data_IF_768077613948
#
_entry.id   IF_768077613948
#
_cell.length_a   1.000
_cell.length_b   1.000
_cell.length_c   1.000
_cell.angle_alpha   90.00
_cell.angle_beta   90.00
_cell.angle_gamma   90.00
#
_symmetry.space_group_name_H-M   'P 1'
#
loop_
_entity.id
_entity.type
_entity.pdbx_description
1 polymer ?
#
# COMPACT_ATOMS: atom_id res chain seq x y z
N UNK A 1 -22.74 -9.45 -6.51
CA UNK A 1 -21.96 -8.43 -6.35
C UNK A 1 -20.86 -7.84 -5.68
N UNK A 2 -19.87 -7.58 -5.93
CA UNK A 2 -18.30 -7.76 -5.44
C UNK A 2 -17.99 -6.38 -5.06
N UNK A 3 -17.13 -5.95 -4.00
CA UNK A 3 -16.83 -5.63 -2.92
C UNK A 3 -15.26 -5.05 -2.44
N UNK A 4 -13.98 -4.63 -3.40
CA UNK A 4 -12.98 -4.33 -2.76
C UNK A 4 -12.59 -3.20 -1.39
N UNK A 5 -12.40 -4.05 -0.70
CA UNK A 5 -12.10 -3.05 0.90
C UNK A 5 -10.80 -2.17 0.80
N UNK A 6 -11.22 -0.85 1.14
CA UNK A 6 -10.77 0.03 1.09
C UNK A 6 -9.58 0.26 2.25
N UNK A 7 -8.37 0.37 1.47
CA UNK A 7 -7.38 0.65 2.32
C UNK A 7 -6.37 -0.24 2.90
N UNK A 8 -6.90 -1.59 2.54
CA UNK A 8 -6.40 -3.03 2.51
C UNK A 8 -5.54 -3.89 2.12
N UNK A 9 -4.26 -4.60 1.57
CA UNK A 9 -3.78 -5.91 1.00
C UNK A 9 -3.97 -6.85 1.29
N UNK A 10 -4.13 -7.73 1.37
CA UNK A 10 -4.00 -9.24 1.76
C UNK A 10 -2.78 -9.52 1.54
N UNK A 11 -2.26 -10.67 1.79
CA UNK A 11 -1.54 -11.71 0.78
C UNK A 11 -2.42 -12.40 -0.13
N UNK A 12 -1.47 -12.47 -1.13
CA UNK A 12 -2.51 -13.27 -2.06
C UNK A 12 -3.25 -15.08 -2.09
N UNK A 13 -4.40 -15.42 -1.62
CA UNK A 13 -4.54 -16.50 -2.12
C UNK A 13 -3.94 -17.49 -3.54
N UNK A 14 -3.65 -19.04 -2.87
CA UNK A 14 -3.27 -19.76 -4.35
C UNK A 14 -3.88 -19.79 -5.41
N UNK A 15 -3.74 -19.38 -6.82
CA UNK A 15 -4.32 -19.16 -7.58
C UNK A 15 -3.85 -20.03 -8.68
N UNK A 16 -4.15 -20.78 -9.57
CA UNK A 16 -3.42 -21.93 -10.48
C UNK A 16 -2.00 -22.01 -10.68
N UNK A 17 -2.17 -22.77 -10.44
CA UNK A 17 -0.05 -23.40 -10.06
C UNK A 17 0.95 -22.17 -9.47
N UNK A 18 0.22 -21.70 -8.20
CA UNK A 18 0.86 -20.61 -7.36
C UNK A 18 0.31 -21.15 -6.01
N UNK A 19 1.35 -21.47 -4.91
CA UNK A 19 0.99 -21.38 -3.63
C UNK A 19 0.20 -20.26 -3.16
N UNK A 20 -0.22 -20.19 -1.87
CA UNK A 20 -0.87 -19.16 -1.49
C UNK A 20 0.13 -18.45 -1.03
N UNK A 21 0.18 -17.22 -0.75
CA UNK A 21 1.17 -16.60 0.11
C UNK A 21 0.94 -16.47 1.56
N UNK A 22 2.28 -16.36 2.51
CA UNK A 22 1.83 -16.73 4.05
C UNK A 22 0.98 -15.78 4.36
N UNK A 23 -0.02 -16.04 5.10
CA UNK A 23 -1.68 -15.18 6.04
C UNK A 23 -2.59 -15.09 5.13
N UNK A 24 -2.33 -15.74 3.44
CA UNK A 24 -3.42 -15.56 2.75
C UNK A 24 -4.80 -16.17 3.32
N UNK A 25 -4.48 -17.20 3.64
CA UNK A 25 -5.77 -18.36 4.19
C UNK A 25 -6.31 -17.73 5.66
N UNK A 26 -5.44 -17.34 6.38
CA UNK A 26 -5.45 -16.89 7.10
C UNK A 26 -6.71 -15.67 7.79
N UNK A 27 -5.88 -14.53 6.56
CA UNK A 27 -6.99 -13.43 6.41
C UNK A 27 -8.18 -13.56 6.18
N UNK A 28 -8.15 -14.46 4.94
CA UNK A 28 -9.54 -14.53 4.57
C UNK A 28 -10.43 -15.54 5.21
N UNK A 29 -9.78 -16.83 6.46
CA UNK A 29 -10.94 -17.17 7.29
C UNK A 29 -10.86 -16.04 8.71
N UNK A 30 -10.44 -15.45 8.80
CA UNK A 30 -10.69 -14.03 9.86
C UNK A 30 -11.54 -13.69 9.30
N UNK A 31 -11.51 -12.23 7.68
CA UNK A 31 -12.60 -12.14 7.39
C UNK A 31 -14.03 -12.78 7.26
N UNK A 32 -13.90 -13.90 7.25
CA UNK A 32 -15.18 -14.90 7.03
C UNK A 32 -15.73 -14.86 8.83
N UNK A 33 -15.09 -15.18 9.30
CA UNK A 33 -15.32 -15.13 10.84
C UNK A 33 -16.05 -13.96 11.24
N UNK A 34 -15.52 -12.34 11.20
CA UNK A 34 -15.52 -11.52 11.12
C UNK A 34 -17.22 -11.15 10.69
N UNK A 35 -17.53 -11.45 9.19
CA UNK A 35 -19.08 -11.73 9.27
C UNK A 35 -19.89 -12.67 9.58
N UNK A 36 -19.64 -14.05 9.59
CA UNK A 36 -20.25 -14.90 10.59
C UNK A 36 -20.60 -14.05 12.09
N UNK A 37 -19.79 -13.21 12.75
CA UNK A 37 -19.83 -12.91 13.95
C UNK A 37 -20.34 -11.87 14.06
N UNK A 38 -20.99 -11.00 12.59
CA UNK A 38 -21.93 -10.11 12.49
C UNK A 38 -23.27 -10.59 11.90
N UNK A 39 -23.55 -12.06 11.97
CA UNK A 39 -25.00 -12.19 11.80
C UNK A 39 -24.80 -12.48 10.12
N UNK A 40 -23.74 -12.41 9.48
CA UNK A 40 -23.72 -12.39 7.85
C UNK A 40 -24.33 -11.26 7.51
N UNK A 41 -24.35 -9.98 8.04
CA UNK A 41 -24.52 -8.85 7.51
C UNK A 41 -23.69 -7.64 7.83
N UNK A 42 -22.49 -6.95 6.85
CA UNK A 42 -22.14 -5.53 7.18
C UNK A 42 -22.81 -4.60 6.57
N UNK A 43 -22.06 -3.52 6.77
CA UNK A 43 -22.32 -2.12 6.46
C UNK A 43 -21.16 -1.56 5.29
N UNK A 44 -21.75 -0.64 4.71
CA UNK A 44 -20.81 -0.64 3.68
C UNK A 44 -21.14 1.15 3.23
N UNK A 45 -19.43 2.01 3.84
CA UNK A 45 -19.71 3.45 3.29
C UNK A 45 -18.35 3.16 2.54
N UNK A 46 -19.68 3.50 0.87
CA UNK A 46 -18.59 3.55 -0.24
C UNK A 46 -17.88 4.37 -0.26
N UNK A 47 -16.77 4.49 -1.06
CA UNK A 47 -15.46 5.23 -0.75
C UNK A 47 -16.30 6.68 -2.36
N UNK A 48 -15.15 7.85 -1.89
CA UNK A 48 -15.32 8.75 -2.88
C UNK A 48 -15.11 8.00 -4.61
N UNK A 49 -14.63 7.43 -5.00
CA UNK A 49 -14.68 6.54 -6.03
C UNK A 49 -15.29 5.60 -5.64
N UNK A 50 -16.24 5.37 -6.45
CA UNK A 50 -17.21 3.93 -5.91
C UNK A 50 -16.74 2.88 -6.12
N UNK A 51 -16.42 2.93 -7.60
CA UNK A 51 -16.02 1.55 -8.60
C UNK A 51 -14.88 1.61 -9.08
N UNK A 52 -13.84 0.45 -8.83
CA UNK A 52 -12.50 0.15 -9.39
C UNK A 52 -12.74 -0.16 -10.70
N UNK A 53 -11.27 -0.47 -11.45
CA UNK A 53 -11.70 -0.93 -13.00
C UNK A 53 -12.30 -2.06 -13.87
N UNK A 54 -12.49 -3.12 -12.19
CA UNK A 54 -13.07 -4.59 -12.47
C UNK A 54 -14.13 -4.08 -12.50
N UNK A 55 -14.92 -3.03 -11.91
CA UNK A 55 -16.45 -2.79 -11.27
C UNK A 55 -16.88 -3.78 -9.84
N UNK A 56 -15.32 -3.94 -9.67
CA UNK A 56 -15.44 -3.69 -7.81
C UNK A 56 -16.54 -2.32 -7.12
N UNK A 57 -16.90 -2.82 -6.04
CA UNK A 57 -17.66 -1.93 -5.47
C UNK A 57 -16.85 -1.02 -4.19
N UNK A 58 -15.80 0.19 -4.43
CA UNK A 58 -15.04 0.45 -3.04
C UNK A 58 -15.70 0.95 -2.03
N UNK A 59 -15.42 0.16 -1.10
CA UNK A 59 -16.33 0.60 0.44
C UNK A 59 -14.85 0.47 1.60
N UNK A 60 -15.38 1.33 2.52
CA UNK A 60 -15.04 0.77 4.21
C UNK A 60 -15.90 -0.36 4.57
N UNK A 61 -15.96 -1.43 4.82
CA UNK A 61 -16.36 -2.20 5.51
C UNK A 61 -16.78 -2.48 6.82
N UNK A 62 -18.26 -2.37 7.74
CA UNK A 62 -18.09 -2.43 9.11
C UNK A 62 -19.31 -3.90 9.19
N UNK A 63 -18.98 -3.88 11.00
CA UNK A 63 -19.93 -5.46 11.20
C UNK A 63 -21.13 -4.38 11.99
N UNK A 64 -21.81 -5.41 12.59
CA UNK A 64 -23.52 -4.86 13.03
C UNK A 64 -22.95 -3.70 14.32
N UNK A 65 -21.83 -3.94 14.86
CA UNK A 65 -21.53 -2.94 15.79
C UNK A 65 -20.86 -1.71 15.63
N UNK A 66 -20.42 -1.13 14.82
CA UNK A 66 -20.09 0.00 13.99
C UNK A 66 -18.40 -0.69 13.93
N UNK A 67 -17.88 -1.38 14.03
CA UNK A 67 -15.90 -1.25 14.52
C UNK A 67 -15.71 -2.07 12.49
N UNK A 68 -14.39 -1.12 12.20
CA UNK A 68 -14.28 -1.49 10.80
C UNK A 68 -13.34 -2.88 10.63
N UNK A 69 -13.85 -3.70 9.97
CA UNK A 69 -13.28 -5.05 9.49
C UNK A 69 -11.57 -4.87 8.67
N UNK A 70 -11.66 -3.69 8.05
CA UNK A 70 -9.86 -3.40 7.39
C UNK A 70 -9.36 -3.29 8.84
N UNK A 71 -9.80 -2.50 9.77
CA UNK A 71 -8.59 -1.84 10.59
C UNK A 71 -8.45 -3.08 11.45
N UNK A 72 -9.60 -3.92 11.99
CA UNK A 72 -9.18 -5.39 12.38
C UNK A 72 -8.42 -6.25 12.04
N UNK A 73 -8.29 -6.49 10.61
CA UNK A 73 -7.93 -7.08 9.83
C UNK A 73 -6.62 -6.73 10.36
N UNK A 74 -6.10 -5.37 9.76
CA UNK A 74 -4.43 -4.96 10.12
C UNK A 74 -4.24 -4.64 11.34
N UNK A 75 -4.89 -4.42 12.63
CA UNK A 75 -4.38 -5.07 13.62
C UNK A 75 -3.84 -6.17 14.58
N UNK A 76 -4.24 -7.09 13.11
CA UNK A 76 -4.09 -8.79 13.53
C UNK A 76 -2.70 -9.23 12.92
N UNK A 77 -2.51 -8.05 11.73
CA UNK A 77 -1.52 -8.25 11.27
C UNK A 77 -1.46 -8.95 10.15
N UNK A 78 -2.87 -8.92 9.29
CA UNK A 78 -3.83 -10.31 8.38
C UNK A 78 -3.21 -9.59 7.30
N UNK A 79 -2.49 -8.07 6.94
CA UNK A 79 -2.41 -7.51 5.34
C UNK A 79 -1.86 -6.39 5.55
N UNK A 80 -1.51 -5.73 4.94
CA UNK A 80 -0.26 -4.05 4.49
C UNK A 80 -1.77 -2.98 4.20
N UNK A 81 -1.42 -2.12 4.82
CA UNK A 81 -2.24 -0.37 4.66
C UNK A 81 -1.69 0.04 3.25
N UNK A 82 -2.73 -0.02 2.17
CA UNK A 82 -2.71 0.71 1.02
C UNK A 82 -3.45 1.81 0.78
N UNK A 83 -2.80 3.16 0.93
CA UNK A 83 -3.68 4.90 0.94
C UNK A 83 -3.50 5.17 -0.87
N UNK A 84 -4.52 4.75 -1.30
CA UNK A 84 -5.66 4.82 -2.75
C UNK A 84 -5.97 6.45 -2.39
N UNK A 85 -5.62 7.49 -3.23
CA UNK A 85 -6.04 8.31 -3.04
C UNK A 85 -6.97 8.42 -4.31
N UNK A 86 -8.99 8.77 -4.56
CA UNK A 86 -9.25 10.11 -3.42
C UNK A 86 -9.70 8.84 -2.15
N UNK A 87 -10.17 7.85 -2.13
CA UNK A 87 -10.52 6.73 -0.95
C UNK A 87 -9.37 6.64 0.16
N UNK A 88 -9.15 7.76 0.92
CA UNK A 88 -7.95 7.69 2.06
C UNK A 88 -8.99 8.12 3.56
N UNK A 89 -10.21 8.51 3.44
CA UNK A 89 -11.02 8.54 4.72
C UNK A 89 -10.66 8.09 6.36
N UNK A 90 -10.02 6.48 6.09
CA UNK A 90 -9.88 6.21 7.57
C UNK A 90 -8.36 5.61 7.42
N UNK A 91 -7.18 6.22 6.67
CA UNK A 91 -5.86 6.20 6.55
C UNK A 91 -5.10 5.87 8.04
N UNK A 92 -5.46 7.07 8.60
CA UNK A 92 -4.74 7.52 10.01
C UNK A 92 -5.04 6.06 11.02
N UNK A 93 -6.74 5.50 10.92
CA UNK A 93 -6.88 4.63 11.44
C UNK A 93 -6.54 3.37 11.68
N UNK A 94 -6.29 2.79 9.88
CA UNK A 94 -6.07 2.20 9.62
C UNK A 94 -4.58 1.95 9.80
N UNK A 95 -3.70 3.02 9.52
CA UNK A 95 -2.14 3.56 10.02
C UNK A 95 -2.10 3.17 11.53
N UNK A 96 -2.65 3.45 12.36
CA UNK A 96 -2.56 3.03 14.14
C UNK A 96 -2.91 1.52 14.06
N UNK A 97 -3.78 1.26 13.79
CA UNK A 97 -3.92 -0.32 13.52
C UNK A 97 -2.88 -1.35 12.90
N UNK A 98 -2.51 -0.86 11.97
CA UNK A 98 -1.07 -1.71 11.07
C UNK A 98 0.19 -1.64 11.75
N UNK A 99 0.61 -0.55 12.63
CA UNK A 99 1.51 -0.14 13.40
C UNK A 99 1.24 -0.93 15.02
N UNK A 100 0.50 -1.40 15.02
CA UNK A 100 0.61 -2.08 16.71
C UNK A 100 0.78 -3.10 16.11
N UNK A 101 0.22 -4.07 15.14
CA UNK A 101 0.65 -5.44 14.23
C UNK A 101 2.23 -5.53 14.04
N UNK A 102 2.59 -4.50 13.65
CA UNK A 102 4.02 -4.56 13.28
C UNK A 102 4.77 -4.30 14.34
N UNK A 103 4.76 -3.50 15.35
CA UNK A 103 5.42 -3.86 16.85
C UNK A 103 4.39 -4.96 17.51
N UNK A 104 3.67 -5.80 17.33
CA UNK A 104 4.03 -6.79 18.30
C UNK A 104 3.98 -7.81 17.42
N UNK A 105 4.71 -7.81 16.19
CA UNK A 105 5.28 -9.04 15.05
C UNK A 105 4.11 -9.54 15.10
N UNK A 106 3.27 -9.48 14.48
CA UNK A 106 1.86 -9.85 14.29
C UNK A 106 1.83 -10.44 12.60
N UNK A 107 1.27 -11.72 12.03
CA UNK A 107 1.06 -11.92 10.97
C UNK A 107 2.31 -11.76 10.17
N UNK A 108 1.64 -10.65 8.66
CA UNK A 108 2.66 -10.79 8.21
C UNK A 108 4.01 -9.67 8.67
N UNK A 109 3.84 -9.68 9.76
CA UNK A 109 4.97 -8.50 10.62
C UNK A 109 5.70 -9.40 11.40
N UNK A 110 6.02 -10.77 11.09
CA UNK A 110 6.65 -11.56 12.33
C UNK A 110 8.47 -11.89 11.80
N UNK A 111 7.72 -11.85 10.42
CA UNK A 111 9.11 -11.61 9.28
C UNK A 111 9.12 -9.88 8.66
N UNK A 112 10.11 -9.28 8.41
CA UNK A 112 9.89 -8.22 7.58
C UNK A 112 9.43 -7.95 6.91
N UNK A 113 8.51 -7.60 5.94
CA UNK A 113 8.24 -7.63 4.33
C UNK A 113 8.76 -6.27 3.57
N UNK A 114 9.92 -5.58 4.89
CA UNK A 114 10.72 -4.42 4.09
C UNK A 114 11.60 -4.83 3.28
N UNK A 115 12.11 -5.24 2.00
CA UNK A 115 13.35 -5.28 1.07
C UNK A 115 13.89 -4.13 0.79
N UNK A 116 14.95 -4.09 0.36
CA UNK A 116 15.83 -2.72 -0.27
C UNK A 116 15.75 -2.61 -1.58
N UNK A 117 15.52 -1.63 -1.90
CA UNK A 117 15.36 -1.04 -3.00
C UNK A 117 15.87 -1.68 -4.44
N UNK A 118 17.39 -2.06 -3.82
CA UNK A 118 18.30 -2.54 -4.66
C UNK A 118 17.56 -4.33 -5.00
N UNK A 119 16.61 -4.97 -4.26
CA UNK A 119 16.37 -6.02 -4.48
C UNK A 119 15.09 -6.49 -5.97
N UNK A 120 14.61 -5.37 -5.89
CA UNK A 120 13.73 -5.53 -6.72
C UNK A 120 13.77 -5.77 -7.81
N UNK A 121 12.63 -7.06 -8.40
CA UNK A 121 12.96 -8.09 -8.87
C UNK A 121 11.88 -8.61 -10.38
N UNK A 122 10.67 -7.87 -9.44
CA UNK A 122 9.30 -8.15 -10.05
C UNK A 122 8.28 -6.92 -9.48
N UNK A 123 7.60 -6.59 -10.58
CA UNK A 123 6.14 -5.44 -10.14
C UNK A 123 5.69 -6.43 -9.43
N UNK A 124 4.36 -4.98 -8.77
CA UNK A 124 3.23 -5.83 -7.74
C UNK A 124 3.87 -4.94 -6.43
N UNK A 125 2.74 -5.52 -5.47
CA UNK A 125 2.89 -4.69 -3.88
C UNK A 125 3.94 -4.86 -3.55
N UNK A 126 5.05 -4.12 -2.89
CA UNK A 126 6.26 -3.97 -2.64
C UNK A 126 6.32 -2.77 -1.34
N UNK A 127 7.00 -3.42 -0.09
CA UNK A 127 7.31 -2.58 0.56
C UNK A 127 9.02 -2.27 0.88
N UNK A 128 9.58 -1.38 0.03
CA UNK A 128 10.93 -0.71 0.01
C UNK A 128 11.46 -0.49 1.18
N UNK A 129 13.22 -0.01 0.98
CA UNK A 129 13.42 0.36 1.62
C UNK A 129 14.69 1.43 1.27
N UNK A 130 15.05 2.37 1.15
CA UNK A 130 16.62 2.63 0.87
C UNK A 130 16.87 4.24 1.27
N UNK A 131 18.29 4.66 0.74
CA UNK A 131 18.46 6.24 1.15
C UNK A 131 18.34 6.84 -0.13
N UNK A 132 17.46 8.14 -0.02
CA UNK A 132 16.89 8.62 -1.27
C UNK A 132 18.40 9.60 -1.84
N UNK A 133 18.51 9.15 -3.51
CA UNK A 133 19.61 9.42 -4.00
C UNK A 133 19.38 11.22 -4.67
N UNK A 134 18.44 11.59 -5.06
CA UNK A 134 17.62 12.67 -5.52
C UNK A 134 16.04 12.58 -5.47
N UNK A 135 15.86 13.69 -5.50
CA UNK A 135 14.59 14.57 -5.17
C UNK A 135 14.43 15.66 -6.38
N UNK A 136 13.57 15.32 -7.19
CA UNK A 136 13.69 16.70 -8.56
C UNK A 136 11.81 16.65 -8.95
N UNK A 137 11.57 18.22 -8.83
CA UNK A 137 10.15 18.42 -9.32
C UNK A 137 10.24 18.90 -10.97
N UNK A 138 9.37 18.57 -11.80
CA UNK A 138 9.04 19.19 -12.83
C UNK A 138 7.22 19.00 -13.24
N UNK A 139 7.10 19.26 -15.14
CA UNK A 139 6.09 19.22 -15.27
C UNK A 139 5.36 17.71 -14.90
N UNK A 140 6.15 16.46 -14.72
CA UNK A 140 6.04 15.24 -14.46
C UNK A 140 5.23 15.10 -12.89
N UNK A 141 5.65 15.95 -11.79
CA UNK A 141 5.28 15.79 -10.43
C UNK A 141 6.69 15.88 -9.73
N UNK A 142 6.73 15.04 -8.90
CA UNK A 142 7.75 14.73 -7.91
C UNK A 142 8.38 13.35 -7.97
N UNK A 143 9.56 13.36 -8.25
CA UNK A 143 10.67 12.23 -8.00
C UNK A 143 11.38 11.88 -7.35
N UNK A 144 11.60 10.62 -6.64
CA UNK A 144 12.21 10.93 -5.53
C UNK A 144 12.84 9.40 -5.93
N UNK A 145 14.33 9.73 -6.49
CA UNK A 145 15.49 8.57 -6.65
C UNK A 145 15.91 7.59 -5.56
N UNK A 146 15.66 6.16 -5.63
CA UNK A 146 16.40 5.29 -4.53
C UNK A 146 17.15 5.14 -5.43
N UNK A 147 17.98 3.73 -5.00
CA UNK A 147 19.29 3.12 -5.38
C UNK A 147 18.09 1.49 -5.93
N UNK A 148 19.18 0.96 -7.00
CA UNK A 148 18.11 -0.16 -7.40
C UNK A 148 17.43 0.30 -8.76
N UNK A 149 17.18 1.39 -9.55
CA UNK A 149 16.96 1.81 -10.93
C UNK A 149 15.18 1.61 -10.24
N UNK A 150 15.12 2.09 -8.69
CA UNK A 150 13.83 2.58 -8.55
C UNK A 150 13.60 4.48 -7.95
N UNK A 151 12.25 4.20 -8.78
CA UNK A 151 11.64 6.45 -8.36
C UNK A 151 10.08 5.90 -7.68
N UNK A 152 10.43 6.66 -7.14
CA UNK A 152 8.98 7.05 -6.56
C UNK A 152 8.46 8.37 -7.11
N UNK A 153 7.02 8.61 -7.28
CA UNK A 153 6.49 9.37 -7.98
C UNK A 153 5.60 9.52 -7.69
N UNK A 154 5.20 11.12 -7.17
CA UNK A 154 3.60 12.16 -6.80
C UNK A 154 4.10 12.40 -8.17
N UNK A 155 2.47 12.02 -8.41
CA UNK A 155 1.52 12.81 -9.71
C UNK A 155 1.13 14.35 -9.61
N UNK A 156 1.58 15.07 -10.73
CA UNK A 156 0.97 16.40 -10.40
C UNK A 156 -0.09 16.84 -9.68
N UNK A 157 -1.76 15.82 -9.91
CA UNK A 157 -2.60 16.03 -9.06
C UNK A 157 -2.64 15.45 -7.50
N UNK A 158 -1.67 14.95 -7.30
CA UNK A 158 -1.56 14.10 -5.86
C UNK A 158 -0.41 15.54 -4.78
N UNK A 159 0.22 15.98 -5.64
CA UNK A 159 1.66 17.51 -5.34
C UNK A 159 0.89 18.22 -4.17
N UNK A 160 -0.30 18.80 -4.00
CA UNK A 160 -1.07 19.21 -2.79
C UNK A 160 -1.38 18.50 -1.54
N UNK A 161 -1.08 17.22 -1.85
CA UNK A 161 -1.49 16.28 -0.20
C UNK A 161 -0.04 15.78 0.31
N UNK A 162 0.55 15.95 -0.65
CA UNK A 162 2.48 16.42 0.36
C UNK A 162 2.87 17.43 0.78
N UNK A 163 3.16 17.59 2.15
CA UNK A 163 4.84 18.62 2.36
C UNK A 163 5.52 18.43 1.48
N UNK A 164 5.80 19.04 0.38
CA UNK A 164 6.93 19.12 -0.44
C UNK A 164 8.27 19.93 -0.11
N UNK A 165 7.94 20.79 0.95
CA UNK A 165 9.73 20.78 1.55
C UNK A 165 9.64 19.68 2.56
N UNK A 166 9.10 18.56 3.35
CA UNK A 166 9.42 17.81 3.75
C UNK A 166 10.51 17.05 2.81
N UNK A 167 9.49 16.59 1.77
CA UNK A 167 9.66 15.73 0.01
C UNK A 167 11.51 16.37 0.29
N UNK A 168 11.66 17.30 -0.19
CA UNK A 168 12.64 17.79 -0.59
C UNK A 168 13.78 17.68 0.11
N UNK A 169 13.65 17.73 1.34
CA UNK A 169 14.81 17.14 2.83
C UNK A 169 15.15 16.39 2.70
N UNK A 170 14.16 14.97 2.28
CA UNK A 170 14.88 13.36 1.77
C UNK A 170 15.58 13.11 1.58
N UNK A 171 16.51 14.05 0.48
CA UNK A 171 17.95 13.93 0.05
C UNK A 171 18.47 13.40 0.61
N UNK A 172 19.55 12.00 0.94
CA UNK A 172 20.07 11.61 1.66
C UNK A 172 19.89 10.59 2.78
N UNK A 173 18.57 10.54 3.23
CA UNK A 173 17.75 10.35 4.15
C UNK A 173 17.46 8.79 3.69
N UNK A 174 17.77 7.86 4.82
CA UNK A 174 17.04 6.53 4.92
C UNK A 174 15.18 6.97 4.84
N UNK A 175 14.30 5.85 3.85
CA UNK A 175 12.99 6.25 3.75
C UNK A 175 12.37 4.68 3.62
N UNK A 176 11.52 4.37 3.65
CA UNK A 176 10.56 3.24 3.66
C UNK A 176 9.39 3.76 2.85
N UNK A 177 8.66 3.17 1.31
CA UNK A 177 7.97 3.52 0.71
C UNK A 177 6.72 1.92 0.08
N UNK A 178 6.11 2.15 0.07
CA UNK A 178 5.04 0.94 -0.26
C UNK A 178 4.15 1.21 -1.03
N UNK A 179 3.43 0.70 -1.99
CA UNK A 179 2.94 0.75 -3.17
C UNK A 179 2.93 -0.66 -4.24
N UNK A 180 2.18 -0.36 -5.14
CA UNK A 180 2.34 -1.67 -6.44
C UNK A 180 3.27 -0.57 -7.64
N UNK A 181 4.53 -0.86 -7.48
CA UNK A 181 5.76 -1.07 -8.53
C UNK A 181 5.27 -1.82 -10.15
N UNK A 182 5.79 -0.51 -10.69
CA UNK A 182 5.31 -0.84 -12.14
C UNK A 182 6.69 -1.31 -12.98
N UNK A 183 6.73 -2.28 -13.36
CA UNK A 183 8.42 -2.41 -14.57
C UNK A 183 8.15 -2.11 -15.70
N UNK A 184 8.86 -0.30 -16.37
CA UNK A 184 8.30 0.37 -17.45
C UNK A 184 9.17 -0.11 -18.20
N UNK A 185 10.09 -1.43 -18.15
CA UNK A 185 10.69 -1.73 -19.29
C UNK A 185 9.81 -3.18 -20.30
N UNK A 186 8.78 -3.38 -19.55
CA UNK A 186 7.70 -3.77 -19.92
C UNK A 186 6.71 -2.91 -21.61
N UNK A 187 6.89 -1.76 -20.82
CA UNK A 187 6.20 -1.02 -21.71
C UNK A 187 6.77 -0.10 -23.17
N UNK A 188 7.83 -0.74 -23.43
CA UNK A 188 8.87 -0.57 -24.50
C UNK A 188 10.31 0.49 -24.23
N UNK A 189 10.84 0.30 -25.24
CA UNK A 189 12.46 1.11 -24.73
C UNK A 189 12.56 2.02 -23.67
N UNK A 190 13.21 2.29 -22.41
CA UNK A 190 13.49 2.93 -21.94
C UNK A 190 13.92 4.34 -22.32
N UNK A 191 13.90 5.33 -21.73
CA UNK A 191 14.79 6.80 -22.22
C UNK A 191 16.26 6.33 -21.42
N UNK A 192 17.25 6.99 -21.91
CA UNK A 192 18.93 7.09 -21.30
C UNK A 192 18.16 7.95 -19.89
N UNK A 193 18.79 7.08 -18.84
CA UNK A 193 18.70 7.52 -17.73
C UNK A 193 17.47 7.77 -16.42
N UNK A 194 16.29 6.59 -17.74
CA UNK A 194 15.20 6.31 -16.80
C UNK A 194 15.40 4.92 -16.26
N UNK A 195 14.88 5.40 -14.55
CA UNK A 195 14.67 4.11 -13.95
C UNK A 195 14.12 3.39 -14.39
N UNK A 196 14.24 2.00 -14.30
CA UNK A 196 13.13 0.45 -14.71
C UNK A 196 11.42 0.98 -13.99
N UNK A 197 11.95 1.14 -12.50
CA UNK A 197 10.60 0.85 -11.19
C UNK A 197 10.76 1.97 -11.30
N UNK A 198 8.53 1.48 -10.96
CA UNK A 198 8.45 2.95 -10.78
C UNK A 198 7.15 2.64 -9.70
N UNK A 199 7.57 3.39 -8.84
CA UNK A 199 6.42 3.14 -7.11
C UNK A 199 5.41 4.67 -7.43
N UNK A 200 4.50 4.68 -8.01
CA UNK A 200 3.37 5.84 -7.74
C UNK A 200 3.10 5.72 -6.13
N UNK A 201 3.25 7.23 -5.80
CA UNK A 201 2.32 7.67 -4.15
C UNK A 201 1.42 8.88 -4.49
N UNK A 202 0.13 7.88 -4.29
CA UNK A 202 -0.70 8.67 -4.03
C UNK A 202 -1.36 9.74 -2.63
N UNK A 203 -0.73 9.14 -1.72
CA UNK A 203 -0.77 9.76 -0.19
C UNK A 203 0.39 9.64 0.65
N UNK A 204 0.50 10.57 1.62
CA UNK A 204 1.83 10.76 2.45
C UNK A 204 2.03 9.23 3.22
N UNK A 205 1.02 8.61 3.48
CA UNK A 205 1.29 7.35 4.48
C UNK A 205 1.88 6.25 3.72
N UNK A 206 1.69 6.76 2.24
CA UNK A 206 2.74 5.59 1.68
C UNK A 206 4.36 5.46 1.66
N UNK A 207 4.68 6.63 2.46
CA UNK A 207 6.01 7.18 2.65
C UNK A 207 6.89 7.59 3.59
N UNK A 208 7.51 6.79 4.34
CA UNK A 208 7.87 7.40 5.49
C UNK A 208 9.36 7.36 5.43
N UNK A 209 10.03 8.21 6.36
CA UNK A 209 11.76 7.97 6.84
C UNK A 209 11.51 6.99 7.76
N UNK A 210 12.82 6.13 7.26
CA UNK A 210 13.17 5.03 8.14
C UNK A 210 13.39 5.39 9.27
N UNK A 211 13.39 4.89 10.56
CA UNK A 211 14.06 4.97 11.61
C UNK A 211 13.35 5.83 12.98
N UNK A 212 11.96 6.12 13.13
CA UNK A 212 10.88 6.32 13.87
C UNK A 212 10.68 5.63 14.09
#
# INVERSE_FOLDING_TARGET
RSVRMIGLNTPETSKKGQSAEPFAEAAKRRLQALVDESGGQVGLRVGQQSKDHYGRTLANVYDRKGANLEAQLLSEGLGYLVAVAPNVALVDCQQGAERAARQAQLGVWRDSPVQPSTRLSKSGFAIVSGQVKSVQRNRGGIWIELPGSLVLRVAPANVNSFDTAMLERLKGQQVEARGWVVDRSRRGALKSGQARWLLPLTHPAMLSPSGR
#
